data_IF_880636372947
#
_entry.id   IF_880636372947
#
_cell.length_a   1.000
_cell.length_b   1.000
_cell.length_c   1.000
_cell.angle_alpha   90.00
_cell.angle_beta   90.00
_cell.angle_gamma   90.00
#
_symmetry.space_group_name_H-M   'P 1'
#
loop_
_entity.id
_entity.type
_entity.pdbx_description
1 polymer ?
#
# COMPACT_ATOMS: atom_id res chain seq x y z
N UNK A 1 22.26 7.12 -24.65
CA UNK A 1 21.71 5.83 -24.80
C UNK A 1 20.23 5.76 -23.97
N UNK A 2 19.32 5.84 -24.73
CA UNK A 2 17.68 6.10 -23.69
C UNK A 2 17.03 4.40 -24.57
N UNK A 3 16.92 3.57 -23.03
CA UNK A 3 16.32 2.11 -23.34
C UNK A 3 16.35 1.09 -24.03
N UNK A 4 17.59 0.16 -23.65
CA UNK A 4 17.80 -0.70 -24.02
C UNK A 4 16.43 -1.99 -23.73
N UNK A 5 16.12 -1.64 -23.09
CA UNK A 5 15.10 -3.18 -22.15
C UNK A 5 13.43 -2.68 -22.31
N UNK A 6 13.35 -3.34 -22.88
CA UNK A 6 11.86 -3.45 -23.42
C UNK A 6 10.68 -4.01 -22.45
N UNK A 7 10.69 -5.30 -21.63
CA UNK A 7 10.33 -5.94 -20.65
C UNK A 7 11.05 -6.80 -20.15
N UNK A 8 11.24 -7.63 -18.76
CA UNK A 8 11.53 -8.17 -18.05
C UNK A 8 10.38 -9.17 -17.89
N UNK A 9 10.02 -10.21 -17.76
CA UNK A 9 9.03 -10.70 -17.31
C UNK A 9 9.61 -12.24 -16.20
N UNK A 10 9.09 -12.63 -15.13
CA UNK A 10 9.52 -13.42 -13.98
C UNK A 10 8.60 -14.59 -13.61
N UNK A 11 9.26 -15.51 -14.06
CA UNK A 11 8.60 -17.00 -13.73
C UNK A 11 8.97 -17.62 -12.80
N UNK A 12 9.16 -17.43 -11.30
CA UNK A 12 9.23 -17.90 -10.23
C UNK A 12 10.67 -18.26 -9.97
N UNK A 13 11.29 -18.22 -10.84
CA UNK A 13 12.99 -18.69 -10.79
C UNK A 13 13.67 -18.42 -11.85
N UNK A 14 13.31 -18.14 -12.72
CA UNK A 14 13.38 -17.43 -14.00
C UNK A 14 13.50 -16.72 -14.53
N UNK A 15 14.78 -15.18 -14.84
CA UNK A 15 14.51 -14.26 -15.63
C UNK A 15 14.59 -14.25 -17.17
N UNK A 16 12.98 -13.74 -17.84
CA UNK A 16 12.88 -13.49 -19.10
C UNK A 16 13.10 -12.28 -19.89
N UNK A 17 14.54 -11.63 -19.85
CA UNK A 17 15.03 -10.54 -20.98
C UNK A 17 14.61 -10.42 -22.01
N UNK A 18 13.70 -9.47 -22.66
CA UNK A 18 13.84 -9.37 -24.31
C UNK A 18 14.55 -7.89 -24.59
N UNK A 19 16.01 -7.79 -24.68
CA UNK A 19 16.77 -6.79 -24.97
C UNK A 19 16.34 -6.50 -26.37
N UNK A 20 16.27 -5.43 -26.66
CA UNK A 20 16.15 -4.80 -27.87
C UNK A 20 17.75 -4.23 -28.44
N UNK A 21 18.25 -5.00 -29.17
CA UNK A 21 19.48 -4.28 -30.06
C UNK A 21 19.15 -3.42 -31.28
N UNK A 22 19.50 -2.07 -31.01
CA UNK A 22 19.29 -1.53 -32.13
C UNK A 22 20.27 -1.53 -33.29
N UNK A 23 20.16 -2.05 -34.36
CA UNK A 23 21.16 -2.14 -35.16
C UNK A 23 20.78 -1.08 -36.38
N UNK A 24 21.87 0.52 -35.70
CA UNK A 24 22.48 1.45 -36.37
C UNK A 24 24.00 0.99 -37.55
N UNK A 25 23.79 0.01 -38.85
CA UNK A 25 24.21 -0.18 -39.60
C UNK A 25 25.56 -1.14 -39.16
N UNK A 26 25.47 -2.58 -39.72
CA UNK A 26 26.54 -2.93 -39.96
C UNK A 26 25.88 -4.33 -39.49
N UNK A 27 26.59 -6.01 -40.30
CA UNK A 27 26.15 -7.41 -40.41
C UNK A 27 24.88 -7.21 -39.97
N UNK A 28 23.98 -8.22 -41.41
CA UNK A 28 22.90 -9.18 -41.30
C UNK A 28 23.04 -9.85 -40.25
N UNK A 29 22.24 -9.92 -38.88
CA UNK A 29 22.31 -10.86 -38.02
C UNK A 29 22.00 -12.80 -38.34
N UNK A 30 22.88 -13.12 -38.63
CA UNK A 30 22.52 -14.26 -39.22
C UNK A 30 22.62 -15.01 -37.91
N UNK A 31 21.47 -16.07 -37.29
CA UNK A 31 20.71 -16.26 -36.29
C UNK A 31 21.74 -17.63 -35.54
N UNK A 32 22.21 -16.57 -34.42
CA UNK A 32 23.69 -17.40 -33.90
C UNK A 32 24.91 -16.52 -33.92
N UNK A 33 24.78 -15.69 -34.74
CA UNK A 33 26.42 -14.23 -34.66
C UNK A 33 26.21 -13.82 -33.58
N UNK A 34 25.28 -13.31 -32.62
CA UNK A 34 25.02 -12.71 -31.95
C UNK A 34 24.59 -13.11 -30.86
N UNK A 35 25.77 -13.08 -29.30
CA UNK A 35 25.26 -13.96 -28.14
C UNK A 35 25.23 -12.82 -27.21
N UNK A 36 24.25 -12.73 -26.02
CA UNK A 36 23.68 -12.32 -25.23
C UNK A 36 23.86 -13.12 -23.78
N UNK A 37 24.72 -12.45 -23.08
CA UNK A 37 25.39 -12.93 -21.53
C UNK A 37 24.86 -11.92 -20.34
N UNK A 38 25.02 -12.83 -19.08
CA UNK A 38 25.37 -11.94 -18.31
C UNK A 38 26.48 -12.39 -17.33
N UNK A 39 27.50 -11.74 -16.89
CA UNK A 39 29.07 -12.06 -16.41
C UNK A 39 28.64 -12.63 -15.09
N UNK A 40 29.32 -14.01 -14.61
CA UNK A 40 28.99 -14.51 -13.72
C UNK A 40 28.12 -15.90 -13.70
N UNK A 41 27.18 -15.89 -14.51
CA UNK A 41 26.47 -16.26 -15.04
C UNK A 41 27.13 -17.50 -16.00
N UNK A 42 26.19 -19.07 -16.18
CA UNK A 42 26.29 -19.91 -17.17
C UNK A 42 25.23 -19.81 -18.08
N UNK A 43 24.41 -18.59 -18.26
CA UNK A 43 23.26 -18.15 -19.10
C UNK A 43 23.44 -17.45 -20.81
N UNK A 44 23.63 -18.10 -21.75
CA UNK A 44 23.54 -17.58 -22.97
C UNK A 44 22.56 -16.93 -23.67
N UNK A 45 22.18 -16.70 -24.40
CA UNK A 45 21.15 -16.38 -24.89
C UNK A 45 21.74 -16.01 -26.41
N UNK A 46 21.12 -16.15 -27.63
CA UNK A 46 20.97 -16.04 -28.73
C UNK A 46 20.30 -14.70 -29.32
N UNK A 47 20.41 -13.84 -29.96
CA UNK A 47 19.93 -12.54 -30.60
C UNK A 47 18.78 -13.03 -31.81
N UNK A 48 17.62 -12.81 -31.83
CA UNK A 48 16.67 -13.17 -32.97
C UNK A 48 17.23 -11.93 -33.89
N UNK A 49 17.19 -13.03 -35.12
CA UNK A 49 17.13 -11.92 -35.78
C UNK A 49 16.41 -11.34 -36.88
N UNK A 50 15.27 -11.29 -36.59
CA UNK A 50 14.03 -10.25 -36.76
C UNK A 50 13.32 -9.69 -35.68
N UNK A 51 12.97 -10.32 -34.55
CA UNK A 51 12.68 -9.19 -33.59
C UNK A 51 14.14 -8.43 -32.75
N UNK A 52 15.33 -9.03 -33.14
CA UNK A 52 16.25 -8.31 -32.34
C UNK A 52 16.47 -8.55 -30.56
N UNK A 53 15.47 -9.78 -30.46
CA UNK A 53 15.32 -9.87 -29.01
C UNK A 53 16.05 -10.83 -28.44
N UNK A 54 16.45 -10.77 -27.57
CA UNK A 54 17.69 -12.02 -26.93
C UNK A 54 17.50 -12.47 -25.52
N UNK A 55 16.94 -13.78 -25.58
CA UNK A 55 16.39 -14.24 -24.26
C UNK A 55 17.27 -15.12 -23.54
N UNK A 56 18.10 -14.66 -22.90
CA UNK A 56 18.62 -15.80 -21.29
C UNK A 56 17.31 -16.29 -20.41
N UNK A 57 17.85 -17.40 -19.90
CA UNK A 57 17.07 -18.03 -18.70
C UNK A 57 17.89 -17.89 -17.73
N UNK A 58 17.99 -17.37 -16.17
CA UNK A 58 18.97 -17.24 -15.41
C UNK A 58 17.84 -17.71 -14.23
N UNK A 59 19.11 -19.07 -13.72
CA UNK A 59 18.70 -19.25 -12.17
C UNK A 59 19.33 -18.33 -10.98
N UNK A 60 18.47 -18.47 -10.08
CA UNK A 60 19.33 -17.76 -8.61
C UNK A 60 20.20 -16.68 -8.80
N UNK A 61 19.15 -15.60 -9.74
CA UNK A 61 20.03 -14.12 -9.30
C UNK A 61 19.54 -13.70 -7.78
N UNK A 62 21.20 -13.31 -7.46
CA UNK A 62 20.98 -12.18 -6.07
C UNK A 62 20.91 -10.96 -6.46
N UNK A 63 20.61 -10.34 -5.31
CA UNK A 63 20.43 -8.96 -4.89
C UNK A 63 21.92 -8.55 -5.43
N UNK A 64 22.56 -8.04 -6.57
CA UNK A 64 24.21 -7.80 -6.89
C UNK A 64 24.02 -7.17 -8.21
N UNK A 65 25.22 -6.49 -8.87
CA UNK A 65 24.97 -5.49 -9.44
C UNK A 65 25.94 -6.27 -10.43
N UNK A 66 25.38 -6.98 -11.53
CA UNK A 66 25.95 -7.50 -12.76
C UNK A 66 26.13 -6.90 -14.14
N UNK A 67 27.62 -7.32 -15.10
CA UNK A 67 27.62 -6.76 -16.07
C UNK A 67 26.63 -7.90 -17.38
N UNK A 68 25.80 -7.32 -17.99
CA UNK A 68 25.65 -7.45 -19.03
C UNK A 68 26.38 -7.90 -20.35
N UNK A 69 26.65 -8.81 -21.15
CA UNK A 69 27.49 -8.33 -22.20
C UNK A 69 26.45 -8.94 -23.45
N UNK A 70 26.95 -8.21 -24.64
CA UNK A 70 26.79 -8.67 -26.27
C UNK A 70 27.78 -8.99 -26.60
N UNK A 71 27.90 -10.45 -27.26
CA UNK A 71 29.14 -10.66 -28.57
C UNK A 71 28.47 -11.16 -29.17
N UNK A 72 29.96 -10.95 -30.40
CA UNK A 72 29.90 -10.94 -31.84
C UNK A 72 31.16 -11.83 -31.71
N UNK A 73 30.92 -13.28 -32.16
CA UNK A 73 31.91 -13.80 -32.63
C UNK A 73 33.02 -14.48 -31.13
N UNK A 74 32.50 -14.41 -30.30
CA UNK A 74 32.69 -14.48 -28.57
C UNK A 74 33.57 -13.28 -28.09
N UNK A 75 33.89 -11.94 -28.75
CA UNK A 75 34.08 -10.76 -28.43
C UNK A 75 32.97 -9.79 -28.03
N UNK A 76 33.38 -9.06 -26.92
CA UNK A 76 32.52 -8.51 -25.97
C UNK A 76 32.16 -7.27 -27.22
N UNK A 77 30.96 -7.05 -27.80
CA UNK A 77 30.89 -5.88 -28.44
C UNK A 77 29.72 -4.38 -28.11
N UNK A 78 29.35 -4.85 -26.44
CA UNK A 78 28.61 -3.52 -25.68
C UNK A 78 28.63 -4.48 -24.04
N UNK A 79 28.42 -3.94 -23.24
CA UNK A 79 28.54 -3.91 -22.20
C UNK A 79 27.99 -3.07 -20.85
N UNK A 80 26.80 -3.53 -20.47
CA UNK A 80 26.05 -2.44 -19.50
C UNK A 80 26.06 -2.95 -18.17
N UNK A 81 26.04 -2.14 -17.08
CA UNK A 81 25.86 -2.63 -15.70
C UNK A 81 23.89 -2.86 -15.32
N UNK A 82 23.82 -3.66 -15.04
CA UNK A 82 22.06 -4.22 -14.16
C UNK A 82 22.26 -4.51 -12.81
N UNK A 83 21.63 -3.57 -12.02
CA UNK A 83 21.24 -4.18 -10.45
C UNK A 83 19.96 -4.85 -10.40
N UNK A 84 20.12 -6.08 -9.70
CA UNK A 84 19.39 -6.36 -9.34
C UNK A 84 18.84 -6.41 -7.91
N UNK A 85 17.60 -6.06 -7.54
CA UNK A 85 17.35 -5.91 -5.99
C UNK A 85 16.13 -6.65 -5.43
N UNK A 86 16.46 -7.36 -4.20
CA UNK A 86 15.43 -7.83 -3.24
C UNK A 86 14.49 -6.89 -2.79
N UNK A 87 13.23 -6.96 -3.57
CA UNK A 87 11.37 -6.21 -2.95
C UNK A 87 10.96 -6.33 -1.74
N UNK A 88 11.86 -7.93 -1.21
CA UNK A 88 11.22 -8.19 0.62
C UNK A 88 12.02 -6.94 1.51
N UNK A 89 13.33 -6.12 1.00
CA UNK A 89 14.30 -5.75 2.10
C UNK A 89 13.85 -3.72 1.73
N UNK A 90 12.89 -3.85 0.81
CA UNK A 90 12.38 -2.33 0.93
C UNK A 90 10.86 -2.32 1.56
N UNK A 91 11.07 -1.03 2.12
CA UNK A 91 10.32 -1.14 3.69
C UNK A 91 9.31 0.44 3.30
N UNK A 92 9.54 1.41 2.29
CA UNK A 92 8.96 2.66 2.13
C UNK A 92 8.40 2.07 0.58
N UNK A 93 6.80 2.32 0.63
CA UNK A 93 6.07 2.05 -0.30
C UNK A 93 6.24 2.92 -1.68
N UNK A 94 6.36 4.02 -1.65
CA UNK A 94 7.02 5.15 -2.89
C UNK A 94 8.22 4.03 -3.58
N UNK A 95 9.37 3.87 -2.33
CA UNK A 95 10.77 3.32 -2.93
C UNK A 95 9.94 1.62 -3.88
N UNK A 96 9.27 0.70 -2.87
CA UNK A 96 8.83 -0.32 -3.50
C UNK A 96 8.31 -0.27 -4.83
N UNK A 97 6.71 0.80 -5.23
CA UNK A 97 6.26 1.09 -6.01
C UNK A 97 7.16 1.64 -7.57
N UNK A 98 7.85 2.24 -7.22
CA UNK A 98 8.82 2.93 -8.19
C UNK A 98 10.22 1.97 -8.81
N UNK A 99 10.39 1.29 -8.20
CA UNK A 99 11.19 -0.05 -8.03
C UNK A 99 10.51 -1.12 -9.33
N UNK A 100 9.13 -1.20 -9.04
CA UNK A 100 8.32 -1.98 -10.14
C UNK A 100 8.11 -3.04 -9.16
N UNK A 101 8.06 -3.20 -7.98
CA UNK A 101 7.78 -4.52 -6.87
C UNK A 101 6.37 -3.82 -6.69
N UNK A 102 5.58 -4.73 -6.43
CA UNK A 102 4.48 -5.20 -5.25
C UNK A 102 4.00 -4.59 -4.15
N UNK A 103 3.75 -3.33 -4.14
CA UNK A 103 3.34 -3.39 -2.39
C UNK A 103 1.88 -3.70 -1.57
N UNK A 104 2.27 -4.54 -0.47
CA UNK A 104 0.81 -4.92 -0.18
C UNK A 104 0.30 -4.38 1.26
N UNK A 105 -0.60 -3.06 1.12
CA UNK A 105 -0.82 -2.71 1.95
C UNK A 105 -1.45 -3.10 2.59
N UNK A 106 -2.23 -4.40 3.19
CA UNK A 106 -2.60 -4.78 4.29
C UNK A 106 -0.92 -5.60 5.24
N UNK A 107 -0.09 -6.35 4.44
CA UNK A 107 0.76 -6.48 5.05
C UNK A 107 2.14 -5.79 5.41
N UNK A 108 1.84 -4.36 4.93
CA UNK A 108 2.67 -3.25 4.51
C UNK A 108 4.49 -3.78 4.49
N UNK A 109 4.53 -4.15 3.19
CA UNK A 109 5.46 -5.42 2.65
C UNK A 109 5.27 -5.44 1.00
N UNK A 110 6.86 -4.99 0.97
CA UNK A 110 7.58 -5.15 -0.27
C UNK A 110 7.51 -6.24 -1.17
N UNK A 111 7.06 -7.01 -2.45
CA UNK A 111 7.16 -8.61 -2.73
C UNK A 111 7.53 -8.17 -4.13
N UNK A 112 7.90 -9.37 -4.76
CA UNK A 112 7.84 -9.29 -6.25
C UNK A 112 7.13 -10.11 -6.99
N UNK A 113 6.08 -10.64 -6.06
CA UNK A 113 5.02 -11.41 -6.90
C UNK A 113 3.37 -10.45 -6.53
N UNK A 114 2.43 -10.57 -7.40
CA UNK A 114 1.13 -9.60 -7.14
C UNK A 114 0.94 -9.90 -5.63
N UNK A 115 0.14 -8.55 -5.64
CA UNK A 115 -0.37 -8.12 -4.09
C UNK A 115 -1.72 -8.48 -4.46
N UNK A 116 -2.44 -9.44 -3.65
CA UNK A 116 -4.01 -9.81 -3.94
C UNK A 116 -4.47 -8.63 -3.32
N UNK A 117 -4.30 -7.62 -1.71
CA UNK A 117 -5.01 -6.59 -1.95
C UNK A 117 -4.49 -5.62 -2.30
N UNK A 118 -5.28 -4.66 -2.69
CA UNK A 118 -5.10 -3.03 -3.70
C UNK A 118 -5.43 -1.92 -2.45
N UNK A 119 -6.26 -2.58 -1.13
CA UNK A 119 -6.51 -1.47 -0.48
C UNK A 119 -6.90 -2.54 1.08
N UNK A 120 -6.12 -1.64 2.10
CA UNK A 120 -6.08 -2.21 3.48
C UNK A 120 -7.06 -0.64 4.63
N UNK A 121 -8.01 -0.97 5.33
CA UNK A 121 -8.02 -0.72 6.40
C UNK A 121 -8.03 -0.18 7.61
N UNK A 122 -7.90 1.19 8.57
CA UNK A 122 -7.80 0.64 9.97
C UNK A 122 -8.32 2.34 10.07
N UNK A 123 -9.38 2.42 11.58
CA UNK A 123 -10.04 1.07 12.32
C UNK A 123 -10.85 0.71 10.70
N UNK A 124 -11.65 -0.33 11.63
CA UNK A 124 -12.89 -1.17 10.28
C UNK A 124 -14.07 -0.65 10.86
N UNK A 125 -13.95 0.03 12.29
CA UNK A 125 -15.64 0.45 12.41
C UNK A 125 -15.11 1.95 13.37
N UNK A 126 -16.74 2.37 13.42
CA UNK A 126 -16.66 3.67 13.98
C UNK A 126 -18.04 4.50 14.73
N UNK A 127 -18.29 5.02 15.60
CA UNK A 127 -19.76 5.74 15.70
C UNK A 127 -20.63 5.86 14.72
N UNK A 128 -22.45 5.72 14.87
CA UNK A 128 -22.84 6.43 13.75
C UNK A 128 -22.70 8.05 13.68
N UNK A 129 -22.15 8.97 14.27
CA UNK A 129 -21.82 10.20 14.85
C UNK A 129 -20.92 10.75 13.92
N UNK A 130 -19.75 9.73 12.86
CA UNK A 130 -18.92 10.21 12.36
C UNK A 130 -17.29 10.11 13.13
N UNK A 131 -16.89 11.14 12.31
CA UNK A 131 -15.52 11.86 13.57
C UNK A 131 -14.35 10.70 13.71
N UNK A 132 -14.82 9.33 13.19
CA UNK A 132 -13.52 8.78 12.89
C UNK A 132 -12.61 9.01 12.13
N UNK A 133 -10.94 9.24 12.29
CA UNK A 133 -9.91 9.10 11.49
C UNK A 133 -9.77 7.89 11.40
N UNK A 134 -9.88 7.93 10.13
CA UNK A 134 -10.01 6.47 8.99
C UNK A 134 -8.66 6.59 8.12
N UNK A 135 -7.56 5.39 8.51
CA UNK A 135 -6.45 5.47 7.78
C UNK A 135 -6.98 4.29 6.53
N UNK A 136 -6.75 4.86 4.86
CA UNK A 136 -6.72 3.83 4.02
C UNK A 136 -4.54 3.71 3.14
N UNK A 137 -4.96 2.36 3.57
CA UNK A 137 -3.67 1.99 2.61
C UNK A 137 -3.67 1.72 1.30
N UNK A 138 -3.13 1.88 0.31
CA UNK A 138 -3.10 1.41 -0.52
C UNK A 138 -1.88 0.86 -1.46
N UNK A 139 -1.56 -0.24 -2.48
CA UNK A 139 -1.13 -0.41 -3.21
C UNK A 139 -0.77 1.03 -4.19
N UNK A 140 -0.83 1.55 -4.60
CA UNK A 140 -0.48 3.07 -5.57
C UNK A 140 0.48 3.53 -4.96
N UNK A 141 1.15 4.85 -5.67
CA UNK A 141 1.34 5.74 -5.07
C UNK A 141 0.71 6.76 -5.60
N UNK A 142 0.51 7.83 -4.33
CA UNK A 142 -0.58 8.72 -4.43
C UNK A 142 0.07 10.51 -4.30
N UNK A 143 -0.20 10.94 -5.19
CA UNK A 143 0.99 12.42 -5.06
C UNK A 143 -0.21 13.36 -4.36
N UNK A 144 0.65 14.52 -4.05
CA UNK A 144 -0.04 15.80 -3.69
C UNK A 144 -1.22 16.48 -4.65
N UNK A 145 -0.30 16.59 -5.63
CA UNK A 145 -1.75 17.04 -6.65
C UNK A 145 -2.91 15.95 -7.04
N UNK A 146 -3.11 15.40 -6.79
CA UNK A 146 -3.79 13.95 -7.00
C UNK A 146 -5.33 14.41 -6.66
N UNK A 147 -6.47 14.24 -7.15
CA UNK A 147 -7.55 14.73 -6.62
C UNK A 147 -8.45 13.04 -6.53
N UNK A 148 -8.51 13.39 -5.04
CA UNK A 148 -8.66 11.95 -3.95
C UNK A 148 -10.24 12.27 -3.25
N UNK A 149 -11.36 11.30 -3.68
CA UNK A 149 -13.04 11.13 -3.30
C UNK A 149 -12.84 9.84 -2.44
N UNK A 150 -13.05 9.77 -1.94
CA UNK A 150 -12.91 8.56 -0.32
C UNK A 150 -15.00 8.73 -0.15
N UNK A 151 -15.41 7.37 -0.32
CA UNK A 151 -16.82 7.07 0.01
C UNK A 151 -16.87 5.66 0.91
N UNK A 152 -17.56 6.26 2.06
CA UNK A 152 -18.34 4.63 2.32
C UNK A 152 -19.56 4.38 1.92
N UNK A 153 -19.86 3.61 0.86
CA UNK A 153 -20.87 3.55 0.19
C UNK A 153 -21.89 5.23 -0.60
N UNK A 154 -22.87 5.72 0.32
CA UNK A 154 -23.16 7.07 -0.21
C UNK A 154 -22.48 7.54 0.83
N UNK A 155 -22.11 7.56 2.16
CA UNK A 155 -21.66 8.40 2.95
C UNK A 155 -20.29 8.89 2.48
N UNK A 156 -20.32 10.19 2.75
CA UNK A 156 -18.52 11.12 2.85
C UNK A 156 -17.28 10.87 3.68
N UNK A 157 -16.43 9.70 3.72
CA UNK A 157 -14.70 10.44 4.07
C UNK A 157 -14.10 11.50 3.90
N UNK A 158 -14.32 12.90 4.65
CA UNK A 158 -13.54 13.84 4.28
C UNK A 158 -11.71 14.04 4.20
N UNK A 159 -11.33 13.95 3.29
CA UNK A 159 -9.54 13.95 3.26
C UNK A 159 -8.67 14.30 4.08
N UNK A 160 -8.06 14.17 4.80
CA UNK A 160 -7.40 14.77 6.13
C UNK A 160 -6.00 15.20 5.79
N UNK A 161 -5.11 14.11 5.29
CA UNK A 161 -3.25 14.15 5.05
C UNK A 161 -3.29 12.81 4.27
N UNK A 162 -2.41 13.36 3.71
CA UNK A 162 -1.71 11.86 2.67
C UNK A 162 -0.22 11.73 3.60
N UNK A 163 0.42 10.43 4.14
CA UNK A 163 1.17 10.01 4.95
C UNK A 163 2.30 10.38 3.50
N UNK A 164 3.75 10.30 4.36
CA UNK A 164 4.86 10.95 3.92
C UNK A 164 5.41 9.95 2.66
N UNK A 165 5.13 8.65 3.22
CA UNK A 165 5.16 7.58 2.16
C UNK A 165 4.43 7.46 0.56
N UNK A 166 3.28 8.09 0.82
CA UNK A 166 2.48 8.61 -0.61
C UNK A 166 1.81 7.51 -0.83
N UNK A 167 1.92 6.53 0.14
CA UNK A 167 0.55 4.72 0.05
C UNK A 167 0.00 5.00 0.46
N UNK A 168 -0.12 5.83 1.84
CA UNK A 168 -1.71 5.81 2.52
C UNK A 168 -2.28 7.24 2.69
N UNK A 169 -2.99 7.77 3.25
CA UNK A 169 -3.81 8.86 3.62
C UNK A 169 -4.83 8.39 4.71
N UNK A 170 -5.22 9.58 5.65
CA UNK A 170 -6.41 9.51 6.43
C UNK A 170 -7.46 10.33 6.38
N UNK A 171 -8.56 9.97 6.28
CA UNK A 171 -9.69 10.32 6.01
C UNK A 171 -10.91 10.54 7.52
N UNK A 172 -11.90 11.52 7.87
CA UNK A 172 -12.83 11.79 8.54
C UNK A 172 -14.27 11.29 8.09
N UNK A 173 -14.90 10.35 8.81
CA UNK A 173 -15.89 9.28 8.60
C UNK A 173 -16.80 10.87 8.80
N UNK A 174 -18.12 10.54 7.66
CA UNK A 174 -19.35 11.25 8.02
C UNK A 174 -20.31 11.09 9.10
N UNK A 175 -21.68 11.55 9.28
CA UNK A 175 -22.46 10.68 10.38
C UNK A 175 -23.30 9.86 9.69
N UNK A 176 -24.19 8.88 9.69
CA UNK A 176 -25.04 8.00 9.07
C UNK A 176 -26.49 8.06 10.38
N UNK A 177 -27.51 7.69 9.52
CA UNK A 177 -28.73 8.10 10.14
C UNK A 177 -29.06 6.99 11.16
N UNK A 178 -28.20 5.75 10.66
CA UNK A 178 -28.53 4.33 11.34
C UNK A 178 -27.21 2.86 11.34
N UNK A 179 -26.82 2.78 12.43
CA UNK A 179 -25.87 1.59 12.31
C UNK A 179 -26.20 0.78 11.01
N UNK A 180 -24.90 0.84 10.44
CA UNK A 180 -24.43 0.02 8.91
C UNK A 180 -23.38 -0.48 8.70
N UNK A 181 -23.51 -1.60 7.92
CA UNK A 181 -21.59 -1.51 7.21
C UNK A 181 -21.82 -0.89 5.66
N UNK A 182 -20.60 -0.32 5.47
CA UNK A 182 -20.71 0.62 3.99
C UNK A 182 -19.12 -0.04 3.63
N UNK A 183 -19.20 -0.33 2.17
CA UNK A 183 -17.75 -0.92 1.33
C UNK A 183 -16.72 0.81 1.47
N UNK A 184 -15.75 0.55 1.23
CA UNK A 184 -15.06 1.48 1.08
C UNK A 184 -14.75 2.05 -0.35
N UNK A 185 -15.09 3.16 -0.93
CA UNK A 185 -14.49 3.70 -2.60
C UNK A 185 -13.37 4.52 -2.58
N UNK A 186 -12.58 4.40 -3.05
CA UNK A 186 -11.42 5.58 -2.96
C UNK A 186 -11.02 5.24 -4.53
N UNK A 187 -11.31 6.84 -5.24
CA UNK A 187 -10.85 7.30 -6.15
C UNK A 187 -9.80 8.63 -6.40
N UNK A 188 -9.16 8.16 -7.24
CA UNK A 188 -7.51 9.15 -7.42
C UNK A 188 -7.63 9.04 -8.75
N UNK A 189 -7.98 10.72 -9.46
CA UNK A 189 -8.10 11.13 -10.50
C UNK A 189 -9.24 10.41 -11.16
N UNK A 190 -10.20 10.72 -10.72
CA UNK A 190 -11.58 9.54 -11.21
C UNK A 190 -10.94 8.41 -11.85
N UNK A 191 -10.07 7.19 -11.32
CA UNK A 191 -10.22 6.45 -11.21
C UNK A 191 -9.99 5.86 -10.13
N UNK A 192 -11.14 4.85 -10.06
CA UNK A 192 -11.21 3.75 -8.81
C UNK A 192 -10.47 2.96 -8.95
N UNK A 193 -9.57 2.82 -7.47
CA UNK A 193 -8.86 1.70 -6.70
C UNK A 193 -10.04 0.96 -6.43
N UNK A 194 -9.69 -0.14 -7.34
CA UNK A 194 -10.69 -1.84 -7.22
C UNK A 194 -10.57 -1.87 -5.78
N UNK A 195 -11.37 -2.79 -5.23
CA UNK A 195 -11.62 -2.84 -3.82
C UNK A 195 -11.06 -4.25 -3.67
N UNK A 196 -10.31 -4.63 -3.15
CA UNK A 196 -10.24 -6.34 -2.27
C UNK A 196 -11.15 -6.60 -1.06
N UNK A 197 -11.59 -7.88 -0.73
CA UNK A 197 -12.54 -8.16 0.15
C UNK A 197 -13.04 -7.63 1.59
N UNK A 198 -11.55 -7.14 2.34
CA UNK A 198 -11.43 -6.55 3.34
C UNK A 198 -11.92 -4.91 3.54
N UNK A 199 -12.42 -4.04 2.63
CA UNK A 199 -12.68 -2.77 2.53
C UNK A 199 -13.83 -2.20 3.24
N UNK A 200 -14.32 -3.14 4.17
CA UNK A 200 -16.08 -2.82 4.47
C UNK A 200 -15.09 -1.81 6.11
N UNK A 201 -16.19 -1.05 5.77
CA UNK A 201 -16.35 -0.01 7.35
C UNK A 201 -17.53 -0.34 8.33
N UNK A 202 -17.62 -0.93 9.34
CA UNK A 202 -18.80 -0.85 10.35
C UNK A 202 -19.38 0.49 10.87
N UNK A 203 -20.32 1.12 10.46
CA UNK A 203 -20.92 2.17 12.05
C UNK A 203 -21.66 1.61 12.99
N UNK A 204 -21.28 2.11 14.42
CA UNK A 204 -22.33 1.20 15.42
C UNK A 204 -22.64 1.99 15.80
N UNK A 205 -23.57 2.15 16.53
CA UNK A 205 -24.36 3.11 17.82
C UNK A 205 -24.00 2.74 19.00
N UNK A 206 -23.19 3.42 19.95
CA UNK A 206 -22.49 3.24 21.20
C UNK A 206 -23.80 3.56 22.05
N UNK A 207 -23.82 2.97 23.36
CA UNK A 207 -25.27 2.99 23.77
C UNK A 207 -24.56 2.93 25.24
N UNK A 208 -24.74 3.76 26.56
CA UNK A 208 -24.11 3.58 27.71
C UNK A 208 -26.11 2.72 28.17
N UNK A 209 -25.62 1.97 28.72
CA UNK A 209 -26.62 0.59 29.09
C UNK A 209 -26.74 1.37 31.15
N UNK A 210 -25.72 1.30 31.56
CA UNK A 210 -25.50 1.50 33.02
C UNK A 210 -23.91 1.96 33.31
N UNK A 211 -23.56 2.52 34.66
CA UNK A 211 -22.29 2.71 35.31
C UNK A 211 -22.15 2.56 36.82
N UNK A 212 -21.17 2.39 37.17
CA UNK A 212 -20.86 1.91 38.95
C UNK A 212 -19.24 2.37 39.11
N UNK A 213 -19.58 3.39 40.17
CA UNK A 213 -20.48 3.87 41.42
C UNK A 213 -20.99 5.05 40.85
N UNK A 214 -22.14 4.88 41.51
CA UNK A 214 -23.47 6.08 41.07
C UNK A 214 -22.94 7.53 42.12
N UNK A 215 -21.85 6.86 42.91
CA UNK A 215 -21.38 8.32 43.96
C UNK A 215 -19.92 8.32 44.12
N UNK A 216 -19.43 9.59 43.53
CA UNK A 216 -18.40 9.71 43.83
C UNK A 216 -17.51 11.03 44.60
N UNK A 217 -16.35 10.81 44.87
CA UNK A 217 -15.88 12.28 45.86
C UNK A 217 -15.57 13.58 44.59
N UNK A 218 -15.72 14.41 44.97
CA UNK A 218 -15.79 15.65 44.08
C UNK A 218 -14.72 15.70 43.70
N UNK A 219 -13.41 15.82 44.42
CA UNK A 219 -12.00 16.12 44.06
C UNK A 219 -11.59 14.84 43.35
N UNK A 220 -12.48 14.09 42.91
CA UNK A 220 -12.49 13.13 41.82
C UNK A 220 -11.71 11.72 42.53
N UNK A 221 -10.88 11.11 41.59
CA UNK A 221 -10.08 9.90 41.33
C UNK A 221 -10.93 8.36 42.23
N UNK A 222 -12.49 9.08 41.82
CA UNK A 222 -13.52 7.80 41.62
C UNK A 222 -13.78 7.09 40.62
N UNK A 223 -12.96 5.60 40.02
CA UNK A 223 -13.15 4.44 39.18
C UNK A 223 -14.64 4.33 38.68
N UNK A 224 -15.10 5.16 37.31
CA UNK A 224 -16.44 4.71 37.01
C UNK A 224 -16.11 3.59 35.72
N UNK A 225 -16.87 2.41 36.44
CA UNK A 225 -16.79 1.62 35.30
C UNK A 225 -18.09 1.62 34.29
N UNK A 226 -18.33 1.84 33.34
CA UNK A 226 -19.46 2.18 32.06
C UNK A 226 -19.53 0.76 31.55
N UNK A 227 -21.02 0.44 31.17
CA UNK A 227 -21.42 -0.72 30.64
C UNK A 227 -21.87 -0.55 29.67
N UNK A 228 -22.14 -1.17 28.24
CA UNK A 228 -23.22 -0.46 27.75
C UNK A 228 -22.66 -1.51 26.41
N UNK A 229 -23.27 -0.96 24.88
CA UNK A 229 -23.07 -1.66 23.80
C UNK A 229 -22.24 -0.70 23.01
N UNK A 230 -21.58 -1.84 22.08
CA UNK A 230 -20.68 -0.81 21.22
C UNK A 230 -19.65 0.15 21.50
N UNK A 231 -19.15 0.33 23.02
CA UNK A 231 -18.39 0.98 23.40
C UNK A 231 -16.80 0.85 23.50
N UNK A 232 -16.62 -0.55 22.67
CA UNK A 232 -15.45 -0.92 22.32
C UNK A 232 -14.34 -0.53 20.88
N UNK A 233 -14.14 0.82 20.70
CA UNK A 233 -13.59 1.54 19.19
C UNK A 233 -11.83 1.43 19.83
N UNK A 234 -11.03 0.80 19.06
CA UNK A 234 -9.78 0.84 19.62
C UNK A 234 -8.85 2.65 19.47
N UNK A 235 -8.63 2.37 20.61
CA UNK A 235 -7.60 4.01 20.80
C UNK A 235 -8.19 4.50 21.90
N UNK A 236 -7.13 4.70 22.71
CA UNK A 236 -7.77 5.78 24.18
C UNK A 236 -8.08 6.93 23.58
N UNK A 237 -7.61 7.80 22.50
CA UNK A 237 -8.11 9.12 21.89
C UNK A 237 -9.53 9.40 21.69
N UNK A 238 -10.03 8.40 21.22
CA UNK A 238 -11.54 8.47 20.92
C UNK A 238 -12.81 8.53 21.68
N UNK A 239 -12.57 8.74 22.99
CA UNK A 239 -13.72 8.77 23.52
C UNK A 239 -13.21 10.06 24.79
N UNK A 240 -14.72 10.40 24.90
CA UNK A 240 -14.54 12.28 25.41
C UNK A 240 -15.22 11.88 26.79
N UNK A 241 -15.73 11.68 27.68
CA UNK A 241 -16.30 11.98 28.41
C UNK A 241 -15.99 11.92 29.64
N UNK A 242 -17.72 13.08 29.66
CA UNK A 242 -17.98 14.16 30.73
C UNK A 242 -19.08 13.64 31.77
N UNK A 243 -18.97 14.67 32.50
CA UNK A 243 -19.78 14.37 33.64
C UNK A 243 -20.17 16.02 33.71
N UNK A 244 -21.20 16.01 33.80
CA UNK A 244 -22.14 17.86 33.92
C UNK A 244 -23.17 17.82 34.93
N UNK A 245 -22.97 18.72 35.62
CA UNK A 245 -24.06 19.49 36.57
C UNK A 245 -25.33 19.37 35.78
N UNK A 246 -26.55 18.67 35.93
CA UNK A 246 -27.92 18.64 35.57
C UNK A 246 -28.18 20.29 34.97
N UNK A 247 -28.18 20.94 36.29
CA UNK A 247 -28.54 22.51 36.49
C UNK A 247 -27.60 23.67 36.08
N UNK A 248 -26.70 23.05 35.37
CA UNK A 248 -25.21 23.83 34.62
C UNK A 248 -24.49 22.98 33.85
N UNK A 249 -25.28 23.47 32.90
CA UNK A 249 -24.39 22.55 31.58
C UNK A 249 -22.82 22.79 31.36
N UNK A 250 -22.56 24.29 31.71
CA UNK A 250 -21.40 25.20 31.30
C UNK A 250 -20.35 24.11 32.79
N UNK A 251 -20.25 23.35 33.67
CA UNK A 251 -19.37 22.81 34.16
C UNK A 251 -19.70 21.59 34.48
N UNK A 252 -18.53 20.92 33.21
CA UNK A 252 -19.08 19.10 32.98
C UNK A 252 -17.25 19.28 33.24
N UNK A 253 -16.76 17.98 33.79
CA UNK A 253 -15.39 17.09 34.15
C UNK A 253 -15.17 16.32 33.02
N UNK A 254 -13.80 16.53 32.71
CA UNK A 254 -13.56 15.55 31.44
C UNK A 254 -13.03 14.13 32.66
N UNK A 255 -13.76 13.27 32.07
CA UNK A 255 -12.89 11.91 32.67
C UNK A 255 -11.72 11.40 31.79
N UNK A 256 -10.56 10.96 32.07
CA UNK A 256 -9.57 10.66 31.62
C UNK A 256 -9.56 8.72 31.67
N UNK A 257 -10.22 8.24 31.05
CA UNK A 257 -10.08 6.71 30.29
C UNK A 257 -9.15 5.65 30.74
N UNK A 258 -9.17 4.43 31.05
CA UNK A 258 -8.45 3.75 31.59
C UNK A 258 -9.13 2.23 31.28
N UNK A 259 -8.12 1.68 29.91
CA UNK A 259 -8.47 0.28 29.26
C UNK A 259 -7.58 -0.31 30.48
N UNK A 260 -8.51 -1.63 30.80
CA UNK A 260 -7.78 -2.96 31.36
C UNK A 260 -7.27 -4.20 30.25
#
# INVERSE_FOLDING_TARGET
MKEVFRDFHTDNTNIHFNILVPFGTIVQNKNGDFRCQINGTAAIGTVNNKTNLCNINIQNLYADNYTFEITYEDVVIASANIEFYNCQHIRKCKICIRARCYWDPMTLSCGGTESYSTVYISPSSGPINGGTLLTVFTNREINDDDIIIINIDEDNCTVNNITEDNCSLSCITGNVSKSTNGTIHVSVNNSLISLGNDTSFTYKDPRIDDFNPRKGIITGKTTITIRGKNLAFKGRDRYKIKLCDNNDNVTCIECRLFEK
#
